data_IF_982204126301
#
_entry.id   IF_982204126301
#
_cell.length_a   1.000
_cell.length_b   1.000
_cell.length_c   1.000
_cell.angle_alpha   90.00
_cell.angle_beta   90.00
_cell.angle_gamma   90.00
#
_symmetry.space_group_name_H-M   'P 1'
#
loop_
_entity.id
_entity.type
_entity.pdbx_description
1 polymer ?
#
# COMPACT_ATOMS: atom_id res chain seq x y z
N UNK A 1 24.96 -18.32 -16.03
CA UNK A 1 23.97 -17.21 -16.82
C UNK A 1 22.63 -17.06 -16.07
N UNK A 2 22.70 -15.72 -15.67
CA UNK A 2 21.67 -14.85 -15.28
C UNK A 2 20.58 -14.84 -16.17
N UNK A 3 19.33 -15.54 -15.54
CA UNK A 3 18.47 -14.90 -16.32
C UNK A 3 17.56 -13.78 -15.89
N UNK A 4 18.30 -11.99 -16.31
CA UNK A 4 18.23 -11.32 -16.05
C UNK A 4 17.24 -9.96 -17.11
N UNK A 5 16.91 -10.70 -18.12
CA UNK A 5 15.95 -10.07 -18.66
C UNK A 5 14.21 -10.79 -19.22
N UNK A 6 13.76 -10.76 -18.34
CA UNK A 6 12.51 -11.20 -17.52
C UNK A 6 12.09 -9.90 -17.67
N UNK A 7 11.34 -9.08 -18.93
CA UNK A 7 10.39 -7.55 -18.52
C UNK A 7 9.10 -8.31 -17.47
N UNK A 8 9.17 -6.87 -16.80
CA UNK A 8 8.38 -7.15 -15.23
C UNK A 8 7.34 -7.42 -15.60
N UNK A 9 6.27 -8.27 -14.99
CA UNK A 9 5.25 -8.80 -15.00
C UNK A 9 4.08 -7.63 -15.41
N UNK A 10 4.31 -6.61 -14.38
CA UNK A 10 3.56 -5.34 -13.97
C UNK A 10 4.08 -4.01 -14.65
N UNK A 11 3.56 -3.49 -15.20
CA UNK A 11 4.22 -1.89 -15.62
C UNK A 11 3.66 -0.81 -14.74
N UNK A 12 2.43 -0.83 -14.67
CA UNK A 12 1.92 0.30 -12.78
C UNK A 12 1.76 -0.44 -11.92
N UNK A 13 2.13 -0.21 -10.51
CA UNK A 13 1.73 -0.87 -9.14
C UNK A 13 1.56 0.08 -8.59
N UNK A 14 0.14 0.31 -7.80
CA UNK A 14 0.40 0.65 -6.42
C UNK A 14 0.46 -0.43 -5.45
N UNK A 15 1.20 0.11 -4.56
CA UNK A 15 2.11 -0.35 -3.29
C UNK A 15 0.95 0.47 -2.40
N UNK A 16 0.33 -0.52 -1.58
CA UNK A 16 -0.24 -0.31 -0.08
C UNK A 16 0.11 -1.00 0.92
N UNK A 17 0.76 0.14 2.43
CA UNK A 17 1.40 -0.46 3.80
C UNK A 17 0.53 0.37 4.67
N UNK A 18 0.51 -0.47 5.52
CA UNK A 18 0.29 -0.10 6.68
C UNK A 18 0.87 0.98 7.36
N UNK A 19 0.50 1.72 8.36
CA UNK A 19 1.49 2.72 8.92
C UNK A 19 2.24 1.95 9.71
N UNK A 20 2.41 0.98 10.22
CA UNK A 20 2.63 0.12 11.32
C UNK A 20 4.16 -0.86 10.33
N UNK A 21 3.85 -0.55 9.27
CA UNK A 21 5.13 -1.07 8.86
C UNK A 21 6.60 -0.32 8.86
N UNK A 22 6.01 0.80 9.10
CA UNK A 22 7.10 2.13 9.34
C UNK A 22 7.64 2.21 10.49
N UNK A 23 6.79 1.12 11.68
CA UNK A 23 7.43 1.75 13.04
C UNK A 23 8.14 0.39 13.37
N UNK A 24 8.94 0.34 14.57
CA UNK A 24 9.58 -0.65 15.14
C UNK A 24 9.77 -0.30 16.53
N UNK A 25 8.49 -1.43 16.60
CA UNK A 25 7.89 -1.60 18.09
C UNK A 25 9.24 -1.76 19.45
N UNK A 26 10.28 -2.20 19.04
CA UNK A 26 11.55 -2.52 20.08
C UNK A 26 11.93 -1.38 20.33
N UNK A 27 12.49 -0.49 19.48
CA UNK A 27 12.89 0.42 20.11
C UNK A 27 11.83 1.93 20.33
N UNK A 28 10.59 1.18 19.60
CA UNK A 28 9.69 2.43 19.96
C UNK A 28 9.48 3.91 19.22
N UNK A 29 10.46 3.57 18.25
CA UNK A 29 10.31 4.14 17.30
C UNK A 29 8.87 4.13 16.07
N UNK A 30 8.12 5.64 15.56
CA UNK A 30 7.16 5.45 15.26
C UNK A 30 7.26 5.52 13.65
N UNK A 31 8.73 6.42 13.13
CA UNK A 31 9.48 6.31 11.91
C UNK A 31 10.66 5.90 12.23
N UNK A 32 11.24 4.93 12.07
CA UNK A 32 12.46 3.72 12.10
C UNK A 32 12.97 4.44 10.59
N UNK A 33 14.43 4.90 10.99
CA UNK A 33 14.67 5.43 9.53
C UNK A 33 15.38 4.13 8.70
N UNK A 34 15.72 2.78 9.55
CA UNK A 34 16.25 1.53 8.72
C UNK A 34 15.16 1.00 8.08
N UNK A 35 13.96 0.86 8.61
CA UNK A 35 12.64 0.19 7.98
C UNK A 35 12.57 1.52 6.49
N UNK A 36 12.63 2.56 6.50
CA UNK A 36 12.09 3.28 5.44
C UNK A 36 13.35 3.23 4.58
N UNK A 37 14.43 3.86 5.10
CA UNK A 37 15.73 3.00 4.39
C UNK A 37 15.63 1.85 3.13
N UNK A 38 15.17 0.79 4.07
CA UNK A 38 14.79 -0.89 3.22
C UNK A 38 13.55 -0.68 2.38
N UNK A 39 12.87 0.27 2.70
CA UNK A 39 11.78 -0.09 1.91
C UNK A 39 12.14 1.50 0.54
N UNK A 40 13.04 2.25 0.67
CA UNK A 40 13.22 3.18 -0.29
C UNK A 40 14.06 2.23 -1.20
N UNK A 41 15.08 1.62 -0.81
CA UNK A 41 16.08 0.40 -1.24
C UNK A 41 15.54 -0.24 -2.76
N UNK A 42 14.60 -1.21 -2.13
CA UNK A 42 13.66 -2.26 -2.73
C UNK A 42 12.71 -1.23 -4.04
N UNK A 43 12.21 0.16 -3.44
CA UNK A 43 11.44 0.87 -4.14
C UNK A 43 12.32 1.40 -5.72
N UNK A 44 13.59 1.49 -5.30
CA UNK A 44 14.57 1.92 -6.33
C UNK A 44 14.80 0.92 -7.04
N UNK A 45 14.91 -0.43 -6.75
CA UNK A 45 15.10 -1.20 -7.53
C UNK A 45 14.45 -1.44 -8.45
N UNK A 46 12.80 -1.52 -7.58
CA UNK A 46 11.53 -1.86 -8.95
C UNK A 46 11.67 -0.72 -9.95
N UNK A 47 12.00 0.78 -9.50
CA UNK A 47 11.60 1.69 -10.57
C UNK A 47 13.00 1.58 -11.42
N UNK A 48 14.30 0.88 -11.23
CA UNK A 48 15.45 0.30 -12.41
C UNK A 48 14.93 -0.58 -13.13
N UNK A 49 14.04 -1.44 -12.50
CA UNK A 49 13.28 -2.42 -13.70
C UNK A 49 12.47 -1.61 -14.54
N UNK A 50 11.95 -0.42 -14.58
CA UNK A 50 11.42 -0.03 -15.55
C UNK A 50 9.75 0.22 -14.66
N UNK A 51 9.39 -0.47 -13.79
CA UNK A 51 7.83 -0.30 -12.99
C UNK A 51 7.84 1.26 -12.36
N UNK A 52 6.52 1.22 -13.07
CA UNK A 52 6.02 3.24 -12.39
C UNK A 52 4.97 2.24 -10.91
N UNK A 53 5.91 3.04 -9.59
CA UNK A 53 5.44 2.58 -8.50
C UNK A 53 4.87 3.66 -7.89
N UNK A 54 3.68 3.52 -7.93
CA UNK A 54 2.96 4.13 -6.68
C UNK A 54 2.36 3.71 -5.20
N UNK A 55 2.45 4.34 -4.04
CA UNK A 55 2.06 3.76 -3.08
C UNK A 55 0.92 5.00 -1.80
N UNK A 56 0.45 4.25 -1.30
CA UNK A 56 -0.33 4.69 -0.10
C UNK A 56 -0.04 3.56 1.11
N UNK A 57 0.40 4.61 2.28
CA UNK A 57 0.78 4.35 3.34
C UNK A 57 -0.68 4.89 4.58
N UNK A 58 -1.10 3.86 4.93
CA UNK A 58 -1.75 4.00 6.50
C UNK A 58 -0.96 5.36 7.50
N UNK A 59 -1.70 5.41 8.33
CA UNK A 59 -1.53 6.57 9.66
C UNK A 59 -1.24 5.49 11.12
N UNK A 60 -1.75 4.83 11.63
CA UNK A 60 -2.08 3.84 12.77
C UNK A 60 -0.68 3.25 13.36
N UNK A 61 0.61 4.22 12.79
CA UNK A 61 1.67 4.20 13.88
C UNK A 61 1.50 5.65 14.67
N UNK A 62 1.20 6.54 13.95
CA UNK A 62 1.35 7.72 14.41
C UNK A 62 -0.45 8.15 15.28
N UNK A 63 -1.64 7.66 14.28
CA UNK A 63 -2.81 7.84 15.00
C UNK A 63 -3.66 7.17 14.67
N UNK A 64 -4.51 6.18 15.82
CA UNK A 64 -5.56 5.30 15.38
C UNK A 64 -7.09 5.54 15.77
N UNK A 65 -7.56 6.39 14.73
CA UNK A 65 -9.13 7.53 15.04
C UNK A 65 -10.04 6.25 15.66
N UNK A 66 -10.05 4.87 15.02
CA UNK A 66 -10.98 4.22 15.99
C UNK A 66 -10.70 3.87 17.78
N UNK A 67 -9.18 4.03 18.09
CA UNK A 67 -8.91 3.64 19.49
C UNK A 67 -9.31 5.17 20.18
N UNK A 68 -9.50 6.25 19.86
CA UNK A 68 -9.69 7.54 20.15
C UNK A 68 -11.20 8.24 19.99
N UNK A 69 -12.35 7.22 20.15
CA UNK A 69 -13.05 7.31 20.89
C UNK A 69 -12.57 8.49 22.34
N UNK A 70 -11.51 8.86 22.48
CA UNK A 70 -11.17 9.48 23.74
C UNK A 70 -11.84 10.51 23.99
N UNK A 71 -12.34 10.70 24.80
CA UNK A 71 -12.57 11.85 25.69
C UNK A 71 -12.91 13.02 24.51
N UNK A 72 -14.11 13.05 24.23
CA UNK A 72 -14.60 14.48 23.09
C UNK A 72 -14.41 14.36 21.54
N UNK A 73 -13.48 13.86 21.30
CA UNK A 73 -12.87 13.74 19.63
C UNK A 73 -13.91 12.90 18.88
N UNK A 74 -15.21 13.53 18.37
CA UNK A 74 -15.73 12.60 17.35
C UNK A 74 -15.25 12.02 16.26
N UNK A 75 -15.84 10.77 15.84
CA UNK A 75 -15.33 10.22 15.04
C UNK A 75 -14.58 10.43 13.46
N UNK A 76 -15.49 11.66 13.08
CA UNK A 76 -15.05 12.50 11.85
C UNK A 76 -13.53 12.75 11.99
N UNK A 77 -13.65 13.65 13.26
CA UNK A 77 -12.38 14.69 13.28
C UNK A 77 -11.28 13.52 13.76
N UNK A 78 -11.46 12.19 14.63
CA UNK A 78 -9.99 10.93 14.68
C UNK A 78 -10.25 10.77 13.24
N UNK A 79 -11.03 10.81 12.41
CA UNK A 79 -10.40 10.29 10.92
C UNK A 79 -9.89 11.02 9.81
N UNK A 80 -9.95 12.52 10.30
CA UNK A 80 -9.24 13.58 9.95
C UNK A 80 -7.85 13.64 10.25
N UNK A 81 -8.00 13.34 11.46
CA UNK A 81 -6.84 13.42 12.21
C UNK A 81 -5.58 11.98 12.15
N UNK A 82 -6.46 10.97 11.52
CA UNK A 82 -5.81 9.56 10.80
C UNK A 82 -5.14 10.18 9.72
N UNK A 83 -5.99 10.55 8.58
CA UNK A 83 -5.59 11.20 7.59
C UNK A 83 -4.67 12.03 7.18
N UNK A 84 -4.10 12.81 8.42
CA UNK A 84 -3.39 13.68 8.51
C UNK A 84 -1.87 12.90 8.76
N UNK A 85 -1.91 11.80 9.73
CA UNK A 85 -1.32 11.08 10.10
C UNK A 85 -0.66 10.22 8.43
N UNK A 86 -1.66 10.40 7.82
CA UNK A 86 -0.77 9.75 6.79
C UNK A 86 -0.01 10.10 5.77
N UNK A 87 -0.01 11.80 6.11
CA UNK A 87 0.54 12.50 5.25
C UNK A 87 1.64 12.80 5.64
N UNK A 88 2.35 12.72 7.11
CA UNK A 88 3.27 12.57 7.75
C UNK A 88 4.19 11.26 7.31
N UNK A 89 3.31 10.15 7.41
CA UNK A 89 4.02 8.81 6.84
C UNK A 89 4.72 9.37 5.22
N UNK A 90 3.73 9.65 4.35
CA UNK A 90 4.14 9.83 3.23
C UNK A 90 5.44 10.75 2.84
N UNK A 91 5.23 11.93 3.78
CA UNK A 91 6.51 12.45 3.92
C UNK A 91 8.16 12.10 3.99
N UNK A 92 7.73 11.23 5.41
CA UNK A 92 9.03 10.64 5.96
C UNK A 92 9.43 9.32 4.49
N UNK A 93 8.90 9.18 4.19
CA UNK A 93 8.76 7.88 2.73
C UNK A 93 9.07 8.91 1.42
N UNK A 94 9.62 10.48 1.61
CA UNK A 94 9.78 10.83 0.64
C UNK A 94 11.09 11.32 0.88
N UNK A 95 11.02 11.44 1.84
CA UNK A 95 12.68 12.03 2.17
C UNK A 95 13.35 10.49 2.65
N UNK A 96 12.77 9.46 2.58
CA UNK A 96 13.62 7.97 2.50
C UNK A 96 14.03 7.89 0.87
N UNK A 97 13.13 8.15 -0.26
CA UNK A 97 13.14 7.79 -1.40
C UNK A 97 14.33 9.00 -2.06
N UNK A 98 14.11 9.89 -1.75
CA UNK A 98 14.95 11.06 -2.67
C UNK A 98 16.47 10.79 -1.52
N UNK A 99 16.48 10.71 -0.25
CA UNK A 99 17.86 10.46 0.15
C UNK A 99 18.53 8.98 -0.76
N UNK A 100 17.95 8.38 -1.34
CA UNK A 100 18.22 7.01 -2.28
C UNK A 100 18.38 7.35 -3.94
N UNK A 101 17.94 8.52 -4.09
CA UNK A 101 18.04 9.03 -5.83
C UNK A 101 16.90 9.14 -6.20
N UNK A 102 15.72 8.98 -5.83
CA UNK A 102 14.52 8.51 -6.45
C UNK A 102 13.58 9.71 -6.42
N UNK A 103 13.13 10.33 -7.71
CA UNK A 103 12.24 11.47 -7.87
C UNK A 103 11.10 10.93 -7.09
N UNK A 104 10.64 11.46 -6.15
CA UNK A 104 9.34 11.79 -5.54
C UNK A 104 8.49 12.51 -5.35
N UNK A 105 7.12 12.57 -5.44
CA UNK A 105 6.06 13.31 -5.23
C UNK A 105 5.31 12.90 -4.12
N UNK A 106 4.69 13.79 -3.26
CA UNK A 106 3.67 13.91 -2.84
C UNK A 106 2.41 14.10 -3.19
N UNK A 107 1.21 13.28 -3.35
CA UNK A 107 0.34 13.83 -3.67
C UNK A 107 -1.07 13.72 -2.65
N UNK A 108 -1.70 14.73 -1.75
CA UNK A 108 -2.66 14.83 -1.11
C UNK A 108 -4.25 15.30 -1.56
N UNK A 109 -5.17 14.46 -0.78
CA UNK A 109 -6.48 14.33 -1.00
C UNK A 109 -7.35 15.71 -0.47
N UNK A 110 -6.62 15.87 0.68
CA UNK A 110 -6.89 17.06 1.12
C UNK A 110 -5.81 18.43 0.46
N UNK A 111 -6.07 19.19 0.77
CA UNK A 111 -5.49 20.77 0.14
C UNK A 111 -4.47 20.64 1.01
N UNK A 112 -3.37 20.97 0.69
CA UNK A 112 -2.33 21.68 1.84
C UNK A 112 -1.05 21.80 0.92
N UNK A 113 -0.51 22.83 0.38
CA UNK A 113 -0.64 23.02 -1.20
C UNK A 113 1.05 23.51 -0.83
N UNK A 114 1.22 24.07 0.77
CA UNK A 114 2.36 24.53 1.41
C UNK A 114 3.36 23.30 1.62
N UNK A 115 2.35 22.27 1.92
CA UNK A 115 3.43 20.91 2.47
C UNK A 115 3.37 19.32 1.12
N UNK A 116 2.62 19.50 0.37
CA UNK A 116 1.92 18.80 -0.97
C UNK A 116 1.52 19.00 -2.27
N UNK A 117 2.12 18.50 -3.11
CA UNK A 117 0.54 18.41 -4.29
C UNK A 117 -0.62 18.15 -3.98
N UNK A 118 -1.93 18.70 -4.25
CA UNK A 118 -2.67 18.41 -4.44
C UNK A 118 -3.29 17.37 -5.67
N UNK A 119 -3.87 16.33 -5.03
CA UNK A 119 -4.19 15.38 -6.39
C UNK A 119 -4.64 15.35 -7.42
N UNK A 120 -3.98 15.41 -9.01
CA UNK A 120 -5.36 15.80 -9.49
C UNK A 120 -4.91 14.35 -10.66
N UNK A 121 -5.28 13.68 -11.14
CA UNK A 121 -5.60 12.09 -11.66
C UNK A 121 -4.86 12.70 -12.88
N UNK A 122 -4.66 13.31 -13.98
CA UNK A 122 -3.68 13.18 -14.72
C UNK A 122 -1.99 13.57 -14.20
N UNK A 123 -2.20 14.56 -13.26
CA UNK A 123 -0.59 14.77 -13.03
C UNK A 123 -0.08 13.60 -12.39
N UNK A 124 -1.07 13.01 -11.63
CA UNK A 124 -0.16 11.49 -11.17
C UNK A 124 0.27 10.57 -11.91
N UNK A 125 -0.60 10.35 -12.58
CA UNK A 125 -0.15 9.44 -14.18
C UNK A 125 1.20 10.66 -14.47
N UNK A 126 1.02 11.58 -15.06
CA UNK A 126 2.48 12.10 -15.88
C UNK A 126 3.49 12.07 -14.86
N UNK A 127 3.78 12.21 -13.16
CA UNK A 127 3.91 11.66 -12.58
C UNK A 127 5.49 10.19 -13.15
N UNK A 128 4.24 9.02 -12.69
CA UNK A 128 4.82 7.92 -12.87
C UNK A 128 5.01 7.86 -14.25
N UNK A 129 4.97 7.95 -15.44
CA UNK A 129 5.43 8.29 -16.64
C UNK A 129 6.67 8.69 -16.74
N UNK A 130 6.97 9.96 -16.14
CA UNK A 130 8.35 10.47 -15.60
C UNK A 130 9.51 9.54 -15.26
N UNK A 131 8.85 8.46 -14.58
CA UNK A 131 9.94 7.32 -13.33
C UNK A 131 9.68 8.31 -12.06
N UNK A 132 8.88 9.09 -11.76
CA UNK A 132 8.83 9.73 -10.36
C UNK A 132 8.06 8.65 -9.11
N UNK A 133 8.60 7.90 -8.37
CA UNK A 133 7.41 7.66 -7.23
C UNK A 133 6.78 8.60 -6.80
N UNK A 134 5.02 8.29 -7.12
CA UNK A 134 4.24 8.65 -6.03
C UNK A 134 3.80 8.39 -4.93
N UNK A 135 3.59 8.95 -3.92
CA UNK A 135 3.10 9.07 -2.77
C UNK A 135 1.71 9.61 -2.44
N UNK A 136 0.59 9.01 -2.30
CA UNK A 136 -0.60 9.34 -1.57
C UNK A 136 -0.81 9.33 -0.73
N UNK A 137 -0.91 11.26 0.17
CA UNK A 137 -1.34 10.96 1.26
C UNK A 137 -3.25 11.27 1.56
N UNK A 138 -3.38 11.60 3.05
CA UNK A 138 -4.65 12.25 3.16
C UNK A 138 -6.21 11.34 2.99
N UNK A 139 -5.70 10.01 2.44
CA UNK A 139 -6.40 8.81 2.23
C UNK A 139 -7.44 9.17 0.92
N UNK A 140 -8.69 8.83 1.18
CA UNK A 140 -10.31 9.37 -0.01
C UNK A 140 -10.03 11.02 0.47
N UNK A 141 -9.58 11.74 1.53
CA UNK A 141 -10.12 12.77 1.65
C UNK A 141 -11.56 12.92 2.60
N UNK A 142 -11.96 11.87 2.65
CA UNK A 142 -13.37 11.49 3.22
C UNK A 142 -13.37 11.06 4.79
N UNK A 143 -13.70 11.09 5.68
CA UNK A 143 -13.78 10.50 7.04
C UNK A 143 -14.72 8.81 6.51
N UNK A 144 -14.69 7.87 7.33
CA UNK A 144 -15.54 6.77 6.86
C UNK A 144 -15.19 5.54 5.66
N UNK A 145 -13.86 6.21 5.10
CA UNK A 145 -12.78 5.33 3.82
C UNK A 145 -11.62 4.62 4.88
N UNK A 146 -11.30 3.62 4.51
CA UNK A 146 -9.92 3.10 5.03
C UNK A 146 -9.16 3.36 4.39
N UNK A 147 -7.68 3.25 4.65
CA UNK A 147 -6.70 3.32 4.20
C UNK A 147 -6.18 2.06 2.87
N UNK A 148 -6.99 0.98 3.20
CA UNK A 148 -7.87 0.21 1.93
C UNK A 148 -8.37 0.50 0.96
N UNK A 149 -9.44 1.13 1.37
CA UNK A 149 -10.54 1.87 0.20
C UNK A 149 -9.33 2.63 -0.59
N UNK A 150 -9.07 4.04 0.27
CA UNK A 150 -8.05 4.91 -0.26
C UNK A 150 -7.12 4.25 -1.88
N UNK A 151 -6.36 3.31 -1.35
CA UNK A 151 -5.81 2.19 -2.48
C UNK A 151 -6.46 2.01 -3.39
N UNK A 152 -7.15 1.02 -3.43
CA UNK A 152 -8.16 0.79 -4.41
C UNK A 152 -8.66 1.72 -5.19
N UNK A 153 -9.35 3.16 -4.63
CA UNK A 153 -9.43 3.68 -5.55
C UNK A 153 -8.36 4.65 -6.39
N UNK A 154 -7.32 4.82 -5.54
CA UNK A 154 -6.08 5.44 -6.33
C UNK A 154 -5.19 4.49 -7.43
N UNK A 155 -5.76 3.23 -7.40
CA UNK A 155 -5.17 2.17 -8.33
C UNK A 155 -6.12 2.56 -9.83
N UNK A 156 -7.19 2.08 -9.29
CA UNK A 156 -8.04 2.52 -10.39
C UNK A 156 -8.26 3.79 -11.59
N UNK A 157 -7.65 5.03 -10.10
CA UNK A 157 -8.03 6.03 -11.06
C UNK A 157 -6.31 6.16 -11.61
N UNK A 158 -5.16 5.56 -11.50
CA UNK A 158 -3.95 6.00 -12.21
C UNK A 158 -3.63 4.49 -12.84
N UNK A 159 -4.92 3.62 -13.15
CA UNK A 159 -4.72 2.61 -14.61
C UNK A 159 -3.53 1.37 -13.83
N UNK A 160 -3.30 1.15 -12.37
CA UNK A 160 -2.45 0.58 -11.66
C UNK A 160 -3.38 -1.16 -12.41
N UNK A 161 -1.59 -1.84 -12.79
CA UNK A 161 -1.73 -3.00 -13.13
C UNK A 161 -2.34 -4.42 -12.14
N UNK A 162 -1.69 -3.87 -11.04
CA UNK A 162 -1.91 -4.48 -10.01
C UNK A 162 -1.87 -3.85 -8.39
N UNK A 163 -2.62 -4.07 -7.63
CA UNK A 163 -2.78 -3.57 -6.44
C UNK A 163 -1.40 -4.39 -5.52
N UNK A 164 -0.68 -3.74 -5.00
CA UNK A 164 0.30 -4.98 -3.87
C UNK A 164 -0.24 -4.48 -2.53
N UNK A 165 -0.70 -5.16 -1.56
CA UNK A 165 -1.42 -4.87 0.08
C UNK A 165 0.23 -5.69 0.57
N UNK A 166 0.88 -4.89 1.46
CA UNK A 166 2.19 -5.17 2.11
C UNK A 166 1.72 -5.11 3.46
N UNK A 167 1.32 -6.95 4.51
CA UNK A 167 1.23 -6.92 5.36
C UNK A 167 2.47 -7.51 6.42
N UNK A 168 1.95 -7.82 7.30
CA UNK A 168 2.55 -8.84 8.37
C UNK A 168 2.52 -10.47 8.56
N UNK A 169 1.70 -11.07 7.02
CA UNK A 169 1.15 -12.39 6.84
C UNK A 169 1.59 -12.68 5.36
N UNK A 170 2.33 -13.74 4.75
CA UNK A 170 2.79 -13.93 3.98
C UNK A 170 1.73 -14.09 2.98
N UNK A 171 0.18 -13.95 2.83
CA UNK A 171 -1.05 -14.48 2.09
C UNK A 171 -1.90 -14.19 2.89
N UNK A 172 -3.06 -15.01 1.91
CA UNK A 172 -4.69 -15.04 2.51
C UNK A 172 -4.74 -16.41 2.85
N UNK A 173 -5.33 -16.81 4.37
CA UNK A 173 -5.48 -18.06 4.55
C UNK A 173 -6.93 -18.22 4.76
N UNK A 174 -6.75 -20.11 5.06
CA UNK A 174 -8.58 -20.84 4.60
C UNK A 174 -8.93 -20.34 6.41
N UNK A 175 -7.78 -19.71 7.47
CA UNK A 175 -8.52 -19.39 8.92
C UNK A 175 -7.47 -18.36 9.47
N UNK A 176 -7.40 -17.67 10.28
CA UNK A 176 -6.34 -17.29 11.07
C UNK A 176 -5.45 -17.90 11.44
N UNK A 177 -4.01 -17.81 10.76
CA UNK A 177 -2.90 -19.07 11.34
C UNK A 177 -2.54 -18.76 12.76
N UNK A 178 -2.71 -17.58 12.89
CA UNK A 178 -2.67 -17.92 14.61
C UNK A 178 -3.37 -18.53 15.27
N UNK A 179 -4.05 -18.61 15.54
CA UNK A 179 -5.31 -18.95 16.12
C UNK A 179 -5.87 -20.72 15.69
N UNK A 180 -5.34 -21.16 14.57
CA UNK A 180 -5.73 -22.07 13.43
C UNK A 180 -4.35 -22.60 13.24
N UNK A 181 -3.67 -23.46 14.00
CA UNK A 181 -2.61 -24.10 12.97
C UNK A 181 -2.74 -25.35 11.62
N UNK A 182 -4.01 -25.14 11.30
CA UNK A 182 -3.95 -26.10 9.90
C UNK A 182 -4.74 -25.22 8.97
N UNK A 183 -4.85 -23.98 9.29
CA UNK A 183 -5.12 -22.87 8.40
C UNK A 183 -4.06 -22.95 7.15
N UNK A 184 -4.37 -22.99 6.16
CA UNK A 184 -3.58 -23.24 4.74
C UNK A 184 -4.07 -22.16 3.62
N UNK A 185 -2.40 -21.86 3.45
CA UNK A 185 -2.55 -20.51 2.81
C UNK A 185 -3.02 -20.51 1.20
N UNK A 186 -3.63 -19.67 0.22
CA UNK A 186 -4.62 -19.91 -0.68
C UNK A 186 -3.14 -18.98 -1.81
N UNK A 187 -2.58 -19.83 -2.45
CA UNK A 187 -1.61 -19.36 -4.07
C UNK A 187 -2.20 -18.44 -4.77
N UNK A 188 -3.90 -18.53 -5.04
CA UNK A 188 -4.69 -18.30 -6.20
C UNK A 188 -6.12 -18.17 -5.12
N UNK A 189 -6.84 -17.51 -5.44
CA UNK A 189 -8.38 -17.20 -5.08
C UNK A 189 -9.09 -16.14 -5.99
N UNK A 190 -9.92 -16.67 -6.51
CA UNK A 190 -10.87 -15.28 -7.24
C UNK A 190 -11.63 -14.49 -5.93
N UNK A 191 -12.57 -13.63 -6.52
CA UNK A 191 -12.94 -12.58 -5.98
C UNK A 191 -13.97 -13.09 -5.23
N UNK A 192 -14.87 -13.70 -5.89
CA UNK A 192 -16.31 -14.76 -5.74
C UNK A 192 -15.62 -15.37 -4.61
N UNK A 193 -14.96 -16.76 -4.79
CA UNK A 193 -14.26 -17.14 -3.95
C UNK A 193 -14.02 -16.54 -2.32
N UNK A 194 -13.28 -15.42 -2.73
CA UNK A 194 -13.28 -15.03 -1.23
C UNK A 194 -14.41 -14.14 -0.59
N UNK A 195 -15.63 -13.99 -1.38
CA UNK A 195 -16.86 -13.07 -0.76
C UNK A 195 -17.61 -14.24 -0.48
N UNK A 196 -17.74 -15.60 -0.49
CA UNK A 196 -18.76 -16.56 -0.24
C UNK A 196 -17.65 -17.34 0.66
N UNK A 197 -16.41 -16.96 1.08
CA UNK A 197 -15.92 -17.52 2.24
C UNK A 197 -15.80 -16.30 3.39
N UNK A 198 -15.98 -15.39 2.56
CA UNK A 198 -16.15 -14.21 4.12
C UNK A 198 -14.42 -13.84 4.27
N UNK A 199 -13.94 -14.05 3.49
CA UNK A 199 -11.99 -13.73 3.80
C UNK A 199 -12.09 -12.32 4.36
N UNK A 200 -11.23 -12.00 5.22
CA UNK A 200 -10.91 -10.79 5.62
C UNK A 200 -9.75 -10.18 4.87
N UNK A 201 -9.76 -9.71 3.91
CA UNK A 201 -8.21 -9.39 3.06
C UNK A 201 -8.32 -8.08 2.97
N UNK A 202 -9.44 -7.38 2.89
CA UNK A 202 -9.70 -5.84 2.57
C UNK A 202 -11.12 -5.39 3.17
N UNK A 203 -11.17 -4.09 3.33
CA UNK A 203 -12.69 -3.84 3.65
C UNK A 203 -13.68 -3.94 2.75
N UNK A 204 -14.89 -3.86 2.66
CA UNK A 204 -15.52 -4.59 1.77
C UNK A 204 -16.04 -3.79 0.39
N UNK A 205 -16.03 -2.09 0.33
CA UNK A 205 -15.40 -1.06 -0.50
C UNK A 205 -14.41 -1.06 -1.09
N UNK A 206 -13.06 -0.98 -0.73
CA UNK A 206 -11.89 -1.39 -1.00
C UNK A 206 -11.96 -2.75 -1.58
N UNK A 207 -12.34 -4.07 -1.22
CA UNK A 207 -12.67 -5.13 -2.30
C UNK A 207 -13.75 -4.97 -3.46
N UNK A 208 -14.72 -4.54 -3.27
CA UNK A 208 -15.77 -4.47 -4.54
C UNK A 208 -15.36 -3.52 -5.37
N UNK A 209 -14.48 -2.41 -5.42
CA UNK A 209 -13.67 -1.43 -5.99
C UNK A 209 -12.60 -2.42 -7.05
N UNK A 210 -12.04 -2.94 -6.27
CA UNK A 210 -10.93 -3.43 -7.36
C UNK A 210 -11.44 -4.72 -8.03
N UNK A 211 -12.34 -5.19 -7.66
CA UNK A 211 -13.42 -6.44 -8.36
C UNK A 211 -14.07 -6.25 -9.39
N UNK A 212 -14.48 -4.56 -9.31
CA UNK A 212 -15.63 -4.04 -10.63
C UNK A 212 -14.77 -3.31 -11.82
N UNK A 213 -13.22 -3.15 -10.73
CA UNK A 213 -12.19 -2.70 -12.37
C UNK A 213 -11.17 -3.47 -12.69
N UNK A 214 -11.93 -4.96 -12.35
CA UNK A 214 -10.30 -6.16 -12.72
C UNK A 214 -8.95 -5.82 -12.07
N UNK A 215 -9.01 -5.04 -10.85
CA UNK A 215 -7.45 -4.56 -10.79
C UNK A 215 -6.93 -5.93 -9.63
N UNK A 216 -6.15 -7.40 -10.21
CA UNK A 216 -5.65 -8.35 -8.99
C UNK A 216 -5.38 -7.24 -7.64
N UNK A 217 -5.60 -8.10 -6.96
CA UNK A 217 -4.84 -7.82 -5.55
C UNK A 217 -3.48 -8.97 -5.52
N UNK A 218 -2.37 -8.84 -4.57
CA UNK A 218 -1.69 -9.54 -4.02
C UNK A 218 -1.03 -9.12 -3.05
N UNK A 219 -1.61 -10.16 -1.72
CA UNK A 219 -0.48 -9.93 -0.59
C UNK A 219 0.37 -10.28 -0.50
N UNK A 220 1.29 -10.28 0.28
CA UNK A 220 2.32 -10.50 0.53
C UNK A 220 2.84 -9.77 2.27
N UNK A 221 4.12 -10.69 2.48
CA UNK A 221 4.84 -10.34 3.47
C UNK A 221 5.85 -9.35 3.08
N UNK A 222 5.43 -7.83 3.88
CA UNK A 222 6.63 -6.55 3.43
C UNK A 222 7.92 -7.01 4.31
N UNK A 223 7.68 -7.68 5.58
CA UNK A 223 8.84 -7.46 6.52
C UNK A 223 9.70 -8.77 6.18
N UNK A 224 9.42 -9.88 5.22
CA UNK A 224 10.53 -10.97 4.98
C UNK A 224 11.32 -10.65 3.79
N UNK A 225 12.30 -10.61 4.03
CA UNK A 225 13.69 -10.04 2.76
C UNK A 225 13.74 -10.95 1.69
N UNK A 226 13.22 -10.03 0.48
CA UNK A 226 13.43 -10.31 -0.61
C UNK A 226 12.15 -10.48 -1.36
N UNK A 227 10.96 -11.06 -0.45
CA UNK A 227 9.94 -10.91 -1.18
C UNK A 227 9.31 -9.85 -2.04
N UNK A 228 9.71 -9.04 -1.02
CA UNK A 228 9.21 -7.70 -2.33
C UNK A 228 9.76 -7.29 -3.17
N UNK A 229 10.72 -7.50 -3.42
CA UNK A 229 11.37 -7.85 -5.09
C UNK A 229 10.69 -8.88 -5.88
N UNK A 230 10.58 -9.83 -5.33
CA UNK A 230 10.13 -11.10 -5.83
C UNK A 230 8.62 -10.71 -6.48
N UNK A 231 8.03 -10.21 -5.88
CA UNK A 231 6.43 -9.93 -6.00
C UNK A 231 6.39 -9.18 -7.44
N UNK A 232 7.38 -7.77 -7.12
CA UNK A 232 7.67 -6.78 -8.49
C UNK A 232 8.61 -7.49 -9.41
N UNK A 233 9.06 -8.80 -9.41
CA UNK A 233 8.93 -9.85 -10.82
C UNK A 233 8.05 -10.16 -10.96
N UNK A 234 6.93 -10.39 -10.22
CA UNK A 234 5.72 -11.11 -10.87
C UNK A 234 6.27 -12.51 -10.61
N UNK A 235 7.11 -13.28 -9.44
CA UNK A 235 7.06 -14.46 -9.26
C UNK A 235 5.82 -14.53 -7.86
N UNK A 236 5.71 -15.98 -8.29
CA UNK A 236 4.86 -16.68 -7.00
C UNK A 236 4.83 -16.16 -5.65
N UNK A 237 4.61 -15.34 -5.10
CA UNK A 237 4.48 -14.98 -3.52
C UNK A 237 3.55 -14.65 -3.48
N UNK A 238 3.02 -14.97 -1.95
CA UNK A 238 1.87 -14.36 -1.27
C UNK A 238 0.52 -14.76 -1.65
N UNK A 239 -0.40 -14.18 -2.04
CA UNK A 239 -1.80 -14.84 -2.98
C UNK A 239 -2.31 -13.81 -3.74
N UNK A 240 -2.10 -14.47 -4.89
CA UNK A 240 -3.18 -13.51 -5.65
C UNK A 240 -4.52 -13.83 -5.74
N UNK A 241 -5.72 -12.37 -5.42
CA UNK A 241 -6.70 -12.19 -5.35
C UNK A 241 -7.10 -11.53 -7.13
N UNK A 242 -7.87 -12.60 -7.66
CA UNK A 242 -8.34 -12.17 -8.91
C UNK A 242 -9.57 -12.58 -9.76
N UNK A 243 -9.59 -12.37 -10.82
CA UNK A 243 -10.91 -12.84 -11.57
C UNK A 243 -9.87 -14.22 -11.80
N UNK A 244 -11.17 -15.27 -11.92
CA UNK A 244 -11.36 -17.21 -12.19
C UNK A 244 -10.41 -17.11 -13.87
#
# INVERSE_FOLDING_TARGET
MTDSDSKPTYKRVLLKLSGEALENKETGLHLDPTIISNCASSIKEAQELGIEVALVVGGGNIFRGMSGELRGISRSQGEYMGMLATVINALALQAGLEKHGVDTRVMTSITMPAVAEPFIRRRAIRHLEKGRVVIFGAGTGNPYFTTDSAAALRASEIGADVLFKGTKVDGVYTADPVTNPDATRYENISYDEAIAKQLKIMDTAAFSLCMENDIPIIVFDFFKSGEFMRVFRGEPVGTLIGKA
#
